data_IF_019846986933
#
_entry.id   IF_019846986933
#
_cell.length_a   1.000
_cell.length_b   1.000
_cell.length_c   1.000
_cell.angle_alpha   90.00
_cell.angle_beta   90.00
_cell.angle_gamma   90.00
#
_symmetry.space_group_name_H-M   'P 1'
#
loop_
_entity.id
_entity.type
_entity.pdbx_description
1 polymer ?
#
# COMPACT_ATOMS: atom_id res chain seq x y z
N UNK A 1 -10.85 -17.43 -30.47
CA UNK A 1 -11.73 -17.26 -30.09
C UNK A 1 -12.34 -15.94 -29.83
N UNK A 2 -12.97 -15.26 -30.19
CA UNK A 2 -13.19 -13.79 -30.14
C UNK A 2 -14.40 -13.57 -29.20
N UNK A 3 -14.15 -14.04 -27.65
CA UNK A 3 -15.37 -14.09 -26.57
C UNK A 3 -15.86 -12.65 -25.94
N UNK A 4 -17.37 -13.05 -25.22
CA UNK A 4 -17.33 -11.89 -24.56
C UNK A 4 -16.91 -11.62 -23.33
N UNK A 5 -16.94 -11.04 -22.71
CA UNK A 5 -15.96 -11.04 -21.13
C UNK A 5 -16.89 -9.70 -20.51
N UNK A 6 -17.30 -10.12 -19.34
CA UNK A 6 -18.00 -9.47 -18.09
C UNK A 6 -16.59 -9.04 -17.50
N UNK A 7 -16.60 -7.89 -16.85
CA UNK A 7 -15.92 -7.79 -15.80
C UNK A 7 -16.53 -6.93 -14.57
N UNK A 8 -16.20 -7.42 -13.25
CA UNK A 8 -17.22 -7.21 -12.21
C UNK A 8 -16.56 -6.04 -11.20
N UNK A 9 -16.62 -5.09 -11.18
CA UNK A 9 -15.95 -4.06 -10.99
C UNK A 9 -15.21 -2.57 -11.89
N UNK A 10 -14.68 -1.71 -11.43
CA UNK A 10 -14.56 -0.94 -12.35
C UNK A 10 -12.93 0.24 -11.59
N UNK A 11 -12.07 -0.81 -10.57
CA UNK A 11 -10.74 -0.44 -10.37
C UNK A 11 -9.64 -0.93 -11.38
N UNK A 12 -8.65 -0.57 -10.90
CA UNK A 12 -7.06 -0.94 -11.68
C UNK A 12 -7.09 -2.31 -12.51
N UNK A 13 -7.58 -3.44 -11.63
CA UNK A 13 -7.61 -4.63 -12.12
C UNK A 13 -8.66 -4.68 -13.15
N UNK A 14 -9.71 -4.08 -12.90
CA UNK A 14 -10.64 -3.92 -14.23
C UNK A 14 -10.37 -3.60 -15.42
N UNK A 15 -9.86 -2.16 -15.38
CA UNK A 15 -9.45 -1.40 -16.48
C UNK A 15 -8.32 -2.06 -16.72
N UNK A 16 -7.08 -2.79 -16.52
CA UNK A 16 -6.23 -3.44 -17.34
C UNK A 16 -6.65 -4.70 -18.04
N UNK A 17 -7.53 -5.10 -17.22
CA UNK A 17 -8.44 -6.50 -18.02
C UNK A 17 -8.81 -6.40 -19.15
N UNK A 18 -10.00 -5.00 -18.61
CA UNK A 18 -10.76 -4.96 -20.01
C UNK A 18 -9.66 -4.06 -20.98
N UNK A 19 -9.17 -3.22 -21.12
CA UNK A 19 -8.05 -2.88 -22.17
C UNK A 19 -7.62 -4.19 -22.83
N UNK A 20 -6.82 -4.96 -21.98
CA UNK A 20 -6.14 -6.27 -22.65
C UNK A 20 -7.03 -6.83 -23.15
N UNK A 21 -8.01 -7.41 -23.06
CA UNK A 21 -9.02 -8.04 -23.57
C UNK A 21 -9.66 -7.51 -24.74
N UNK A 22 -9.43 -6.04 -25.03
CA UNK A 22 -9.91 -5.11 -25.87
C UNK A 22 -8.85 -5.47 -27.20
N UNK A 23 -7.48 -5.32 -26.43
CA UNK A 23 -6.17 -5.95 -27.52
C UNK A 23 -6.05 -7.13 -27.73
N UNK A 24 -7.07 -7.99 -27.14
CA UNK A 24 -7.01 -9.31 -27.99
C UNK A 24 -8.37 -9.29 -28.76
N UNK A 25 -8.69 -8.72 -29.06
CA UNK A 25 -9.99 -8.55 -29.92
C UNK A 25 -11.70 -8.49 -29.22
N UNK A 26 -11.65 -8.85 -27.84
CA UNK A 26 -12.95 -9.42 -27.35
C UNK A 26 -13.67 -8.11 -26.66
N UNK A 27 -15.10 -8.71 -26.97
CA UNK A 27 -15.88 -7.75 -26.21
C UNK A 27 -16.29 -7.52 -24.92
N UNK A 28 -16.43 -6.54 -24.28
CA UNK A 28 -15.96 -6.36 -23.02
C UNK A 28 -17.20 -5.55 -22.50
N UNK A 29 -17.95 -6.24 -21.40
CA UNK A 29 -18.73 -5.30 -20.00
C UNK A 29 -18.13 -5.52 -19.43
N UNK A 30 -17.82 -3.90 -18.51
CA UNK A 30 -17.80 -3.53 -17.15
C UNK A 30 -18.70 -3.57 -16.53
N UNK A 31 -19.14 -3.97 -14.90
CA UNK A 31 -20.21 -3.76 -14.09
C UNK A 31 -19.57 -3.28 -13.26
N UNK A 32 -20.27 -1.66 -12.47
CA UNK A 32 -20.05 -0.98 -11.66
C UNK A 32 -21.21 -0.65 -10.67
N UNK A 33 -21.31 -0.35 -9.32
CA UNK A 33 -21.95 -0.44 -8.72
C UNK A 33 -22.26 1.11 -8.26
N UNK A 34 -20.91 1.66 -7.78
CA UNK A 34 -20.41 3.14 -7.16
C UNK A 34 -19.63 4.33 -8.39
N UNK A 35 -18.67 4.17 -7.77
CA UNK A 35 -18.13 5.59 -8.27
C UNK A 35 -17.19 4.51 -9.42
N UNK A 36 -16.75 5.19 -10.43
CA UNK A 36 -16.08 5.15 -11.71
C UNK A 36 -14.46 4.59 -11.46
N UNK A 37 -13.26 3.97 -11.89
CA UNK A 37 -11.97 4.05 -11.28
C UNK A 37 -11.26 3.11 -10.03
N UNK A 38 -12.63 2.28 -8.97
CA UNK A 38 -12.04 1.97 -8.25
C UNK A 38 -11.51 2.97 -7.20
N UNK A 39 -10.74 1.91 -5.65
CA UNK A 39 -10.51 2.64 -4.61
C UNK A 39 -8.78 4.08 -4.99
N UNK A 40 -7.80 3.10 -5.77
CA UNK A 40 -7.13 4.09 -6.48
C UNK A 40 -6.93 5.90 -6.71
N UNK A 41 -8.17 5.74 -7.24
CA UNK A 41 -7.65 7.45 -7.92
C UNK A 41 -8.95 7.93 -6.94
N UNK A 42 -9.64 7.05 -6.75
CA UNK A 42 -10.86 8.09 -5.50
C UNK A 42 -11.24 8.39 -4.15
N UNK A 43 -10.32 6.92 -3.48
CA UNK A 43 -10.05 7.28 -2.17
C UNK A 43 -9.28 6.63 -1.69
N UNK A 44 -8.04 6.20 -2.34
CA UNK A 44 -7.16 5.07 -2.29
C UNK A 44 -5.48 6.33 -2.20
N UNK A 45 -4.76 5.99 -3.19
CA UNK A 45 -3.75 6.39 -3.46
C UNK A 45 -3.22 7.39 -4.28
N UNK A 46 -3.91 8.20 -5.12
CA UNK A 46 -4.21 9.15 -5.60
C UNK A 46 -4.25 10.60 -4.12
N UNK A 47 -5.91 10.35 -3.76
CA UNK A 47 -6.12 11.26 -2.99
C UNK A 47 -4.97 11.29 -1.45
N UNK A 48 -5.05 10.51 -0.88
CA UNK A 48 -3.82 10.15 0.07
C UNK A 48 -2.17 11.03 -0.52
N UNK A 49 -1.95 10.68 -1.51
CA UNK A 49 -0.58 11.25 -1.71
C UNK A 49 -0.89 12.71 -1.92
N UNK A 50 -1.76 12.94 -2.42
CA UNK A 50 -1.65 14.37 -2.42
C UNK A 50 -1.72 14.92 -0.90
N UNK A 51 -2.85 14.61 0.02
CA UNK A 51 -2.61 15.17 1.49
C UNK A 51 -1.43 15.13 2.22
N UNK A 52 -1.14 13.89 2.22
CA UNK A 52 0.49 13.72 2.39
C UNK A 52 1.47 14.60 2.01
N UNK A 53 1.71 14.50 0.77
CA UNK A 53 2.08 15.79 0.05
C UNK A 53 2.07 17.10 0.65
N UNK A 54 0.87 17.64 0.69
CA UNK A 54 0.62 18.97 1.69
C UNK A 54 0.91 18.66 3.41
N UNK A 55 1.08 17.96 3.89
CA UNK A 55 1.58 17.90 5.44
C UNK A 55 2.92 17.89 5.16
N UNK A 56 3.22 17.39 4.21
CA UNK A 56 5.16 17.62 4.35
C UNK A 56 5.53 18.39 4.25
N UNK A 57 5.20 19.16 3.32
CA UNK A 57 5.07 21.00 2.67
C UNK A 57 4.32 22.09 4.04
N UNK A 58 3.27 21.63 4.88
CA UNK A 58 3.66 22.65 6.16
C UNK A 58 4.73 21.97 7.09
N UNK A 59 4.98 21.03 7.11
CA UNK A 59 6.51 20.62 8.37
C UNK A 59 7.58 21.10 7.88
N UNK A 60 7.87 20.57 6.82
CA UNK A 60 9.23 21.13 6.50
C UNK A 60 9.26 22.71 6.23
N UNK A 61 7.86 23.58 6.42
CA UNK A 61 8.11 25.21 6.84
C UNK A 61 7.97 25.32 8.00
N UNK A 62 7.63 24.12 9.13
CA UNK A 62 7.24 24.54 10.49
C UNK A 62 8.57 24.33 11.10
N UNK A 63 9.57 22.85 10.14
CA UNK A 63 10.67 22.58 11.06
C UNK A 63 11.78 21.78 10.14
N UNK A 64 12.76 23.03 9.70
CA UNK A 64 13.89 22.27 8.87
C UNK A 64 15.12 22.35 9.67
N UNK A 65 16.55 22.08 9.09
CA UNK A 65 17.65 21.83 9.76
C UNK A 65 18.33 22.39 9.64
N UNK A 66 18.25 23.71 8.73
CA UNK A 66 19.06 24.23 8.29
C UNK A 66 19.14 25.83 8.99
N UNK A 67 20.59 26.05 9.30
CA UNK A 67 20.40 27.53 9.79
C UNK A 67 20.40 28.78 9.61
N UNK A 68 20.27 29.80 9.98
CA UNK A 68 19.76 30.91 9.17
C UNK A 68 19.13 31.22 8.04
N UNK A 69 17.70 30.06 8.19
CA UNK A 69 16.74 30.14 7.03
C UNK A 69 15.49 30.04 8.41
N UNK A 70 15.05 30.88 8.25
CA UNK A 70 13.75 31.50 9.43
C UNK A 70 12.22 31.26 8.56
N UNK A 71 11.63 30.30 9.20
CA UNK A 71 10.71 30.01 8.37
C UNK A 71 9.77 29.44 9.37
N UNK A 72 8.10 29.71 8.80
CA UNK A 72 6.83 29.63 9.88
C UNK A 72 5.78 28.25 9.01
N UNK A 73 5.37 27.70 9.80
CA UNK A 73 3.95 27.42 9.25
C UNK A 73 2.67 27.90 9.82
N UNK A 74 1.93 28.91 9.10
CA UNK A 74 0.48 29.09 9.35
C UNK A 74 -0.41 28.04 9.73
N UNK A 75 -1.43 28.36 10.02
CA UNK A 75 -2.80 27.26 10.26
C UNK A 75 -3.02 26.88 8.69
N UNK A 76 -4.02 25.99 8.91
CA UNK A 76 -3.97 24.69 7.67
C UNK A 76 -5.71 25.51 7.87
N UNK A 77 -6.01 25.70 6.57
CA UNK A 77 -7.40 25.72 5.66
C UNK A 77 -7.44 24.52 5.37
N UNK A 78 -7.99 23.29 5.57
CA UNK A 78 -7.77 21.44 5.20
C UNK A 78 -9.12 21.68 4.14
N UNK A 79 -9.94 22.62 4.37
CA UNK A 79 -11.33 22.76 3.28
C UNK A 79 -10.73 22.84 1.77
N UNK A 80 -9.85 23.99 1.85
CA UNK A 80 -9.18 24.62 0.68
C UNK A 80 -7.39 23.04 0.02
N UNK A 81 -7.30 22.57 0.99
CA UNK A 81 -5.86 21.35 0.38
C UNK A 81 -7.15 20.07 0.05
N UNK A 82 -8.53 19.99 1.03
CA UNK A 82 -9.15 18.85 0.60
C UNK A 82 -9.81 19.15 -1.07
N UNK A 83 -10.12 20.53 -1.46
CA UNK A 83 -11.10 20.85 -2.46
C UNK A 83 -9.49 20.86 -3.39
N UNK A 84 -8.42 21.05 -3.39
CA UNK A 84 -7.61 21.09 -4.48
C UNK A 84 -7.17 19.54 -4.82
N UNK A 85 -7.03 18.08 -3.71
CA UNK A 85 -7.54 17.04 -3.92
C UNK A 85 -8.35 16.66 -4.43
N UNK A 86 -9.65 16.86 -4.52
CA UNK A 86 -10.50 16.59 -5.05
C UNK A 86 -11.08 16.79 -6.75
N UNK A 87 -10.04 18.15 -6.97
CA UNK A 87 -9.69 18.34 -8.30
C UNK A 87 -9.04 17.91 -8.77
N UNK A 88 -7.81 17.27 -8.63
CA UNK A 88 -7.35 16.46 -8.87
C UNK A 88 -7.48 14.75 -8.95
N UNK A 89 -8.82 14.64 -8.33
CA UNK A 89 -9.19 13.34 -8.56
C UNK A 89 -10.37 12.93 -9.34
N UNK A 90 -10.96 14.17 -9.94
CA UNK A 90 -11.80 14.71 -10.31
C UNK A 90 -11.43 14.82 -12.07
N UNK A 91 -10.29 15.55 -12.17
CA UNK A 91 -9.35 15.17 -13.69
C UNK A 91 -8.80 13.75 -13.92
N UNK A 92 -8.36 13.29 -12.59
CA UNK A 92 -7.36 11.77 -13.30
C UNK A 92 -8.61 10.74 -13.79
N UNK A 93 -9.89 10.91 -12.61
CA UNK A 93 -10.80 9.88 -12.89
C UNK A 93 -11.25 9.82 -14.31
N UNK A 94 -11.75 11.80 -14.72
CA UNK A 94 -12.08 11.61 -16.03
C UNK A 94 -11.09 11.32 -17.00
N UNK A 95 -10.00 11.46 -17.23
CA UNK A 95 -8.78 10.95 -17.85
C UNK A 95 -8.48 10.14 -18.36
N UNK A 96 -8.90 9.34 -17.35
CA UNK A 96 -7.38 8.07 -17.15
C UNK A 96 -8.61 6.76 -16.76
N UNK A 97 -9.94 7.10 -16.16
CA UNK A 97 -11.37 5.67 -16.23
C UNK A 97 -12.12 6.38 -18.00
N UNK A 98 -13.23 7.57 -17.35
CA UNK A 98 -14.28 7.53 -17.91
C UNK A 98 -14.26 7.87 -19.67
N UNK A 99 -13.13 8.56 -20.17
CA UNK A 99 -12.62 8.68 -21.62
C UNK A 99 -12.30 7.61 -21.80
N UNK A 100 -11.52 6.70 -21.23
CA UNK A 100 -11.07 5.27 -22.10
C UNK A 100 -12.16 4.74 -22.16
N UNK A 101 -13.10 4.78 -21.24
CA UNK A 101 -14.17 3.98 -21.79
C UNK A 101 -14.54 3.99 -23.31
N UNK A 102 -14.84 5.15 -24.04
CA UNK A 102 -15.50 5.41 -25.17
C UNK A 102 -14.38 4.83 -25.89
N UNK A 103 -12.80 5.30 -25.94
CA UNK A 103 -11.54 5.25 -26.60
C UNK A 103 -11.45 3.88 -26.57
N UNK A 104 -11.93 2.90 -25.93
CA UNK A 104 -11.25 0.74 -26.32
C UNK A 104 -12.56 0.56 -26.24
N UNK A 105 -13.86 1.48 -26.74
CA UNK A 105 -15.40 0.37 -26.63
C UNK A 105 -15.79 -0.42 -25.67
N UNK A 106 -15.45 0.21 -24.40
CA UNK A 106 -15.92 -1.03 -22.87
C UNK A 106 -17.57 -0.39 -22.75
N UNK A 107 -17.71 -1.57 -22.77
CA UNK A 107 -19.76 -1.43 -22.17
C UNK A 107 -19.46 -0.92 -20.89
N UNK A 108 -20.50 -0.15 -20.43
CA UNK A 108 -20.34 0.39 -18.64
C UNK A 108 -21.72 -0.36 -18.54
N UNK A 109 -21.85 -1.03 -17.92
CA UNK A 109 -23.52 -1.72 -17.43
C UNK A 109 -23.45 -1.04 -15.52
N UNK A 110 -24.22 -0.04 -15.03
CA UNK A 110 -24.32 0.39 -14.13
C UNK A 110 -25.16 -0.35 -13.07
N UNK A 111 -24.38 -0.89 -11.67
CA UNK A 111 -25.68 -1.93 -10.99
C UNK A 111 -24.82 -2.93 -10.05
N UNK A 112 -25.36 -3.35 -9.34
CA UNK A 112 -24.65 -4.23 -7.94
C UNK A 112 -24.98 -5.59 -9.31
N UNK A 113 -23.59 -6.21 -9.20
CA UNK A 113 -23.44 -7.98 -10.07
C UNK A 113 -23.44 -9.22 -8.91
N UNK A 114 -24.17 -10.09 -9.46
CA UNK A 114 -24.18 -11.16 -8.05
C UNK A 114 -24.57 -12.32 -9.52
N UNK A 115 -23.65 -13.36 -9.53
CA UNK A 115 -24.13 -14.96 -9.90
C UNK A 115 -25.46 -15.38 -9.31
N UNK A 116 -25.96 -16.33 -10.10
CA UNK A 116 -27.20 -16.84 -10.34
C UNK A 116 -26.95 -17.98 -10.45
N UNK A 117 -26.14 -18.66 -11.06
CA UNK A 117 -25.64 -20.19 -11.18
C UNK A 117 -23.81 -19.93 -11.64
N UNK A 118 -23.60 -21.50 -11.81
CA UNK A 118 -21.92 -21.52 -12.30
C UNK A 118 -21.90 -20.83 -13.63
N UNK A 119 -22.91 -20.71 -14.43
CA UNK A 119 -22.99 -19.69 -15.94
C UNK A 119 -23.09 -18.46 -16.24
N UNK A 120 -24.06 -18.16 -15.62
CA UNK A 120 -24.75 -16.60 -15.26
C UNK A 120 -24.82 -15.63 -14.39
N UNK A 121 -24.78 -14.23 -14.56
CA UNK A 121 -24.17 -13.16 -14.15
C UNK A 121 -26.33 -13.12 -13.96
N UNK A 122 -26.31 -11.60 -12.59
CA UNK A 122 -27.25 -10.57 -12.67
C UNK A 122 -26.90 -9.67 -12.21
N UNK A 123 -27.21 -8.19 -13.38
CA UNK A 123 -27.05 -7.35 -12.56
C UNK A 123 -28.46 -6.18 -12.12
N UNK A 124 -28.58 -5.98 -10.97
CA UNK A 124 -29.98 -5.56 -10.50
C UNK A 124 -30.61 -6.43 -11.04
N UNK A 125 -30.50 -7.86 -10.78
CA UNK A 125 -31.59 -8.82 -11.54
C UNK A 125 -32.07 -9.08 -12.91
N UNK A 126 -31.42 -8.79 -13.46
CA UNK A 126 -31.05 -8.41 -14.95
C UNK A 126 -29.69 -9.93 -15.78
N UNK A 127 -30.19 -10.54 -15.93
CA UNK A 127 -29.02 -11.18 -16.43
C UNK A 127 -28.09 -10.62 -17.73
N UNK A 128 -26.73 -10.75 -17.52
CA UNK A 128 -25.55 -10.49 -18.23
C UNK A 128 -25.11 -11.97 -18.49
N UNK A 129 -24.99 -12.31 -19.99
CA UNK A 129 -24.37 -13.45 -20.06
C UNK A 129 -22.82 -12.95 -21.19
N UNK A 130 -21.95 -13.62 -20.66
CA UNK A 130 -20.64 -13.41 -21.43
C UNK A 130 -19.76 -15.07 -21.29
N UNK A 131 -18.58 -15.06 -22.11
CA UNK A 131 -18.05 -16.34 -22.37
C UNK A 131 -16.86 -16.52 -20.94
N UNK A 132 -17.19 -15.70 -20.46
CA UNK A 132 -16.12 -15.63 -19.48
C UNK A 132 -16.20 -14.34 -18.49
N UNK A 133 -15.66 -14.31 -16.92
CA UNK A 133 -15.96 -13.68 -16.25
C UNK A 133 -14.89 -13.14 -15.30
N UNK A 134 -14.50 -11.91 -15.22
CA UNK A 134 -13.26 -11.36 -14.08
C UNK A 134 -14.18 -10.54 -13.21
N UNK A 135 -13.87 -11.39 -11.48
CA UNK A 135 -14.24 -10.98 -10.40
C UNK A 135 -12.96 -9.83 -10.26
N UNK A 136 -12.88 -8.61 -10.22
CA UNK A 136 -12.08 -7.64 -10.08
C UNK A 136 -12.72 -6.36 -8.88
N UNK A 137 -13.55 -7.24 -7.85
CA UNK A 137 -14.60 -6.15 -6.75
C UNK A 137 -13.54 -5.21 -5.79
N UNK A 138 -12.32 -5.63 -6.03
CA UNK A 138 -11.52 -5.35 -4.48
C UNK A 138 -11.94 -5.28 -3.42
N UNK A 139 -11.35 -4.48 -2.90
CA UNK A 139 -11.44 -4.37 -0.73
C UNK A 139 -11.97 -3.15 -0.48
N UNK A 140 -12.43 -3.87 1.02
CA UNK A 140 -12.82 -2.34 1.65
C UNK A 140 -12.45 -2.24 2.96
N UNK A 141 -12.02 -1.02 4.02
CA UNK A 141 -11.45 -0.99 5.17
C UNK A 141 -12.24 -1.80 5.80
N UNK A 142 -11.14 -2.87 6.76
CA UNK A 142 -11.81 -3.70 7.49
C UNK A 142 -12.00 -3.15 9.16
N UNK A 143 -13.22 -3.25 9.53
CA UNK A 143 -13.42 -2.49 11.12
C UNK A 143 -13.39 -3.74 11.88
N UNK A 144 -12.52 -3.66 13.44
CA UNK A 144 -12.66 -5.13 14.01
C UNK A 144 -13.52 -4.90 14.80
N UNK A 145 -14.41 -5.58 15.87
CA UNK A 145 -15.66 -5.71 16.46
C UNK A 145 -14.89 -5.06 18.10
N UNK A 146 -14.62 -3.99 17.74
CA UNK A 146 -14.37 -3.22 19.26
C UNK A 146 -15.70 -2.62 19.89
N UNK A 147 -15.85 -2.83 21.19
CA UNK A 147 -17.28 -2.75 22.07
C UNK A 147 -17.25 -1.00 21.69
N UNK A 148 -18.50 -1.00 21.35
CA UNK A 148 -19.01 1.07 21.45
C UNK A 148 -18.02 1.45 20.04
N UNK A 149 -17.77 0.42 19.35
CA UNK A 149 -16.51 1.83 18.22
C UNK A 149 -17.79 2.57 17.26
N UNK A 150 -18.71 1.12 17.30
CA UNK A 150 -20.13 1.77 15.80
C UNK A 150 -20.56 2.85 16.38
N UNK A 151 -21.14 2.99 17.66
CA UNK A 151 -22.02 3.88 17.97
C UNK A 151 -20.83 5.54 18.67
N UNK A 152 -19.70 5.43 18.55
CA UNK A 152 -19.27 6.51 19.57
C UNK A 152 -18.81 7.36 17.53
N UNK A 153 -18.62 6.67 16.69
CA UNK A 153 -17.76 7.23 15.42
C UNK A 153 -16.86 6.80 15.30
N UNK A 154 -16.25 6.14 13.90
CA UNK A 154 -14.94 6.30 13.65
C UNK A 154 -14.30 6.84 11.90
N UNK A 155 -12.93 7.03 11.69
CA UNK A 155 -12.63 7.19 10.67
C UNK A 155 -12.49 6.04 10.28
N UNK A 156 -12.36 5.73 8.41
CA UNK A 156 -11.60 5.03 8.12
C UNK A 156 -10.96 5.62 6.72
N UNK A 157 -9.65 4.94 6.65
CA UNK A 157 -9.06 5.41 5.18
C UNK A 157 -9.72 6.65 3.86
N UNK A 158 -10.87 5.90 3.74
CA UNK A 158 -11.87 6.13 2.53
C UNK A 158 -12.39 7.87 3.66
N UNK A 159 -12.83 7.85 4.57
CA UNK A 159 -13.61 9.52 5.58
C UNK A 159 -12.57 9.84 6.06
N UNK A 160 -11.51 9.66 6.23
CA UNK A 160 -10.18 10.28 6.72
C UNK A 160 -9.72 11.67 5.44
N UNK A 161 -10.02 11.21 4.22
CA UNK A 161 -9.57 11.77 3.51
C UNK A 161 -10.45 12.95 3.01
N UNK A 162 -11.73 13.10 4.20
CA UNK A 162 -12.47 14.25 3.66
C UNK A 162 -13.10 14.68 4.29
N UNK A 163 -12.22 14.60 5.49
CA UNK A 163 -12.33 16.02 6.79
C UNK A 163 -11.81 17.06 6.31
N UNK A 164 -13.06 17.97 7.19
CA UNK A 164 -13.06 19.54 6.49
C UNK A 164 -12.43 20.07 7.86
N UNK A 165 -11.81 19.58 9.13
CA UNK A 165 -11.03 20.21 10.01
C UNK A 165 -10.16 19.19 10.76
N UNK A 166 -9.17 19.38 11.12
CA UNK A 166 -8.18 18.84 11.48
C UNK A 166 -8.40 18.66 13.34
N UNK A 167 -8.18 16.79 13.58
CA UNK A 167 -8.48 17.03 14.70
C UNK A 167 -7.56 17.22 15.84
N UNK A 168 -7.89 17.78 16.87
CA UNK A 168 -6.41 18.06 17.79
C UNK A 168 -5.85 17.03 18.40
N UNK A 169 -6.76 16.48 18.46
CA UNK A 169 -6.01 14.80 18.71
C UNK A 169 -6.41 13.44 18.35
N UNK A 170 -6.02 12.28 17.66
CA UNK A 170 -6.64 11.64 16.73
C UNK A 170 -5.73 10.16 17.46
N UNK A 171 -6.27 9.12 17.54
CA UNK A 171 -6.03 7.77 18.11
C UNK A 171 -5.78 6.97 16.64
N UNK A 172 -5.62 6.52 16.62
CA UNK A 172 -4.92 5.44 15.18
C UNK A 172 -4.95 3.79 15.37
N UNK A 173 -5.78 3.16 15.29
CA UNK A 173 -5.72 1.52 15.52
C UNK A 173 -5.44 1.08 14.35
N UNK A 174 -4.49 0.44 14.31
CA UNK A 174 -3.29 0.04 13.72
C UNK A 174 -2.40 0.74 12.86
N UNK A 175 -0.98 0.40 13.14
CA UNK A 175 0.40 0.91 12.64
C UNK A 175 1.17 0.35 11.87
N UNK A 176 0.27 0.02 10.83
CA UNK A 176 0.65 -0.52 9.30
C UNK A 176 0.87 0.56 8.28
N UNK A 177 1.40 0.48 7.15
CA UNK A 177 0.81 1.23 5.91
C UNK A 177 0.17 2.35 6.04
N UNK A 178 -1.25 1.80 5.78
CA UNK A 178 -2.17 2.91 6.38
C UNK A 178 -2.22 3.92 7.23
N UNK A 179 -2.47 3.03 8.25
CA UNK A 179 -2.41 3.66 9.57
C UNK A 179 -1.04 4.81 10.04
N UNK A 180 -0.01 4.35 9.56
CA UNK A 180 1.13 4.99 9.20
C UNK A 180 1.28 6.50 8.61
N UNK A 181 0.59 5.81 7.11
CA UNK A 181 0.78 7.33 6.40
C UNK A 181 -0.32 8.44 6.66
N UNK A 182 -1.48 8.10 7.07
CA UNK A 182 -2.49 8.76 7.30
C UNK A 182 -2.61 9.31 9.01
N UNK A 183 -1.92 8.72 9.98
CA UNK A 183 -1.38 9.07 10.96
C UNK A 183 -0.07 10.24 10.93
N UNK A 184 0.45 9.87 10.18
CA UNK A 184 2.08 10.96 10.04
C UNK A 184 1.18 12.14 9.33
N UNK A 185 0.41 12.20 8.16
CA UNK A 185 -0.12 13.18 7.72
C UNK A 185 -0.74 14.04 8.99
N UNK A 186 -1.70 13.66 9.52
CA UNK A 186 -2.67 14.68 10.35
C UNK A 186 -1.39 14.92 11.46
N UNK A 187 -0.55 14.70 11.82
CA UNK A 187 0.24 14.62 12.96
C UNK A 187 1.42 15.67 12.37
N UNK A 188 1.58 16.30 10.71
CA UNK A 188 1.75 16.97 9.66
C UNK A 188 1.20 18.34 9.84
N UNK A 189 -0.42 18.01 10.05
CA UNK A 189 -1.16 19.09 10.22
C UNK A 189 -1.14 19.29 10.76
N UNK A 190 -0.64 18.96 12.24
CA UNK A 190 -0.79 19.69 13.83
C UNK A 190 -1.62 18.88 14.54
N UNK A 191 -2.20 17.45 14.31
CA UNK A 191 -2.60 16.87 15.32
C UNK A 191 -1.61 16.15 16.49
N UNK A 192 -2.48 16.15 17.60
CA UNK A 192 -1.49 14.83 18.65
C UNK A 192 -1.84 13.31 18.00
N UNK A 193 -0.81 12.97 17.37
CA UNK A 193 -1.59 11.57 17.02
C UNK A 193 -0.87 10.70 18.49
N UNK A 194 -1.73 9.45 18.41
CA UNK A 194 -1.47 7.99 19.39
C UNK A 194 -1.55 6.79 18.11
N UNK A 195 -0.63 6.29 17.86
CA UNK A 195 -0.81 4.63 17.29
C UNK A 195 -0.89 4.18 18.46
N UNK A 196 -1.94 3.16 18.12
CA UNK A 196 -1.99 1.74 18.64
C UNK A 196 -2.17 0.25 17.74
N UNK A 197 -0.85 -0.28 18.42
CA UNK A 197 -0.80 -1.58 17.75
C UNK A 197 -0.69 -2.91 17.82
N UNK A 198 -1.56 -3.70 17.65
CA UNK A 198 -1.43 -5.23 18.63
C UNK A 198 -0.21 -6.03 18.33
N UNK A 199 0.51 -5.93 17.03
CA UNK A 199 1.77 -6.32 17.50
C UNK A 199 2.43 -5.75 18.00
N UNK A 200 3.94 -6.58 18.18
CA UNK A 200 5.44 -6.12 19.10
C UNK A 200 5.75 -4.31 18.83
N UNK A 201 5.37 -4.53 17.03
CA UNK A 201 6.23 -2.90 16.87
C UNK A 201 5.18 -2.39 15.31
N UNK A 202 5.94 -1.06 15.61
CA UNK A 202 4.98 -0.64 14.01
C UNK A 202 5.67 -1.08 12.85
N UNK A 203 5.07 -1.28 11.69
CA UNK A 203 5.46 -1.54 10.31
C UNK A 203 5.98 -3.14 10.94
N UNK A 204 5.01 -4.08 11.54
CA UNK A 204 4.96 -5.20 11.66
C UNK A 204 5.45 -6.21 11.22
N UNK A 205 5.46 -5.87 9.46
CA UNK A 205 5.78 -6.91 8.32
C UNK A 205 7.54 -6.36 7.97
N UNK A 206 7.65 -5.55 8.47
CA UNK A 206 8.90 -4.95 7.86
C UNK A 206 10.15 -5.42 8.44
N UNK A 207 11.70 -5.37 8.27
CA UNK A 207 12.90 -5.24 8.90
C UNK A 207 12.47 -4.51 10.24
N UNK A 208 13.40 -5.78 11.66
CA UNK A 208 12.52 -5.20 12.85
C UNK A 208 13.47 -3.61 12.82
N UNK A 209 14.69 -3.91 12.36
CA UNK A 209 15.84 -2.37 12.31
C UNK A 209 14.67 -1.28 11.46
N UNK A 210 14.48 -1.36 10.83
CA UNK A 210 13.38 -0.22 9.76
C UNK A 210 12.31 -0.05 10.94
N UNK A 211 11.63 -1.03 11.32
CA UNK A 211 10.61 -0.38 12.55
C UNK A 211 10.68 0.75 13.48
N UNK A 212 12.52 -0.08 14.06
CA UNK A 212 13.05 0.84 15.24
C UNK A 212 13.13 1.95 15.08
N UNK A 213 13.79 2.05 13.64
CA UNK A 213 14.22 3.39 13.57
C UNK A 213 13.28 4.44 12.97
N UNK A 214 12.10 3.78 12.59
CA UNK A 214 11.47 5.01 12.02
C UNK A 214 10.01 4.91 13.82
N UNK A 215 9.77 4.19 14.61
CA UNK A 215 9.65 4.70 15.86
C UNK A 215 10.57 5.56 16.35
N UNK A 216 11.54 5.39 16.40
CA UNK A 216 12.43 7.02 16.50
C UNK A 216 11.71 8.11 15.91
N UNK A 217 11.91 8.18 15.00
CA UNK A 217 11.37 9.24 13.95
C UNK A 217 9.94 10.08 14.34
N UNK A 218 8.76 8.90 14.73
CA UNK A 218 7.57 9.32 15.04
C UNK A 218 7.91 9.64 16.45
N UNK A 219 8.31 8.85 17.24
CA UNK A 219 8.25 9.89 18.38
C UNK A 219 8.82 11.26 18.19
N UNK A 220 10.04 10.96 17.81
CA UNK A 220 10.96 12.21 17.51
C UNK A 220 9.51 13.84 17.24
N UNK A 221 8.91 12.98 15.81
CA UNK A 221 7.79 13.82 15.19
C UNK A 221 6.46 14.84 16.69
N UNK A 222 6.64 13.71 17.79
CA UNK A 222 5.60 14.25 18.65
C UNK A 222 4.41 13.03 18.63
N UNK A 223 4.68 11.64 18.17
CA UNK A 223 3.86 10.87 18.12
C UNK A 223 3.97 9.96 19.49
N UNK A 224 2.43 9.21 19.91
CA UNK A 224 2.76 8.40 21.02
C UNK A 224 2.25 6.91 20.53
N UNK A 225 3.78 6.26 20.55
CA UNK A 225 3.18 5.14 19.99
C UNK A 225 2.88 4.07 21.22
N UNK A 226 1.64 3.16 21.03
CA UNK A 226 1.31 1.65 22.16
C UNK A 226 1.71 0.76 21.29
N UNK A 227 2.36 -0.18 21.27
CA UNK A 227 2.80 -1.70 20.92
C UNK A 227 3.60 -2.54 21.91
N UNK A 228 3.44 -3.51 22.30
CA UNK A 228 1.93 -3.65 21.63
C UNK A 228 0.77 -3.40 22.43
N UNK A 229 -0.50 -3.21 21.85
CA UNK A 229 -1.48 -2.59 23.14
C UNK A 229 -3.00 -3.22 22.24
N UNK A 230 -3.71 -3.74 22.95
CA UNK A 230 -5.36 -4.21 22.76
C UNK A 230 -6.47 -3.10 22.99
N UNK A 231 -6.80 -2.92 22.27
CA UNK A 231 -8.17 -1.61 21.87
C UNK A 231 -9.22 -2.47 22.82
N UNK A 232 -10.01 -2.12 23.83
CA UNK A 232 -10.98 -3.04 25.01
C UNK A 232 -12.23 -2.49 24.52
N UNK A 233 -12.47 -1.24 23.83
CA UNK A 233 -13.52 -0.62 24.08
C UNK A 233 -13.64 0.98 23.61
N UNK A 234 -14.47 1.56 23.23
CA UNK A 234 -14.36 3.19 22.28
C UNK A 234 -16.04 3.69 22.92
N UNK A 235 -15.82 4.38 23.65
CA UNK A 235 -17.17 5.15 23.82
C UNK A 235 -17.35 6.43 23.76
N UNK A 236 -18.49 7.40 23.21
CA UNK A 236 -18.96 8.59 23.23
C UNK A 236 -18.98 9.42 24.48
N UNK A 237 -17.99 10.81 24.39
CA UNK A 237 -18.04 11.39 25.93
C UNK A 237 -18.47 12.80 24.90
N UNK A 238 -19.77 13.23 24.66
CA UNK A 238 -19.85 14.43 24.37
C UNK A 238 -19.66 14.45 22.87
N UNK A 239 -18.35 15.62 22.23
CA UNK A 239 -17.87 15.59 20.89
C UNK A 239 -16.31 14.77 20.70
N UNK A 240 -16.01 14.10 21.84
CA UNK A 240 -14.88 13.54 22.02
C UNK A 240 -15.33 11.92 22.03
N UNK A 241 -13.85 10.95 21.61
CA UNK A 241 -14.35 9.19 21.91
C UNK A 241 -13.72 9.30 23.11
N UNK A 242 -13.55 8.50 23.98
CA UNK A 242 -12.70 7.55 24.71
C UNK A 242 -12.05 6.40 24.46
N UNK A 243 -11.06 5.66 24.00
CA UNK A 243 -10.52 4.69 24.16
C UNK A 243 -9.75 4.34 25.34
N UNK A 244 -10.41 3.09 25.05
CA UNK A 244 -10.15 1.97 26.07
C UNK A 244 -8.77 1.18 26.09
N UNK A 245 -7.78 0.68 26.62
CA UNK A 245 -7.01 -0.13 25.92
C UNK A 245 -5.86 -0.79 27.24
N UNK A 246 -5.53 -1.55 26.90
CA UNK A 246 -4.18 -2.53 27.62
C UNK A 246 -2.88 -2.60 26.76
N UNK A 247 -2.14 -2.05 27.91
CA UNK A 247 -0.77 -2.08 27.61
C UNK A 247 -0.23 -2.88 28.95
N UNK A 248 1.02 -3.76 28.75
CA UNK A 248 1.71 -4.50 29.29
C UNK A 248 0.61 -4.98 31.10
N UNK A 249 -0.20 -5.10 30.55
CA UNK A 249 -1.60 -5.67 31.56
C UNK A 249 -2.31 -4.84 32.22
N UNK A 250 -1.73 -3.66 32.03
CA UNK A 250 -2.72 -2.62 32.43
C UNK A 250 -4.09 -1.58 31.51
N UNK A 251 -5.08 -1.87 32.35
CA UNK A 251 -6.11 -0.68 31.41
C UNK A 251 -6.30 0.52 31.73
N UNK A 252 -5.93 1.66 30.64
CA UNK A 252 -5.62 2.82 30.31
C UNK A 252 -6.70 3.49 29.39
N UNK A 253 -7.25 4.82 29.09
CA UNK A 253 -7.89 5.38 28.20
C UNK A 253 -7.72 6.55 28.24
N UNK A 254 -7.57 6.76 26.92
CA UNK A 254 -7.05 7.89 25.82
C UNK A 254 -8.19 8.94 25.89
N UNK A 255 -8.73 10.21 25.55
CA UNK A 255 -9.99 10.81 25.06
C UNK A 255 -8.96 11.64 24.02
N UNK A 256 -9.98 11.30 22.86
CA UNK A 256 -8.99 12.04 21.50
C UNK A 256 -10.69 12.30 20.91
N UNK A 257 -10.20 13.69 19.76
CA UNK A 257 -11.20 14.58 19.03
C UNK A 257 -11.72 13.30 17.70
N UNK A 258 -10.98 12.43 17.27
CA UNK A 258 -11.28 10.95 15.89
C UNK A 258 -10.66 9.70 16.70
N UNK A 259 -11.47 8.81 16.40
CA UNK A 259 -10.47 7.54 15.97
C UNK A 259 -10.69 7.05 14.88
N UNK A 260 -8.99 7.01 13.81
CA UNK A 260 -9.26 6.44 12.90
C UNK A 260 -8.78 4.48 12.59
N UNK A 261 -9.55 3.74 11.96
CA UNK A 261 -9.55 2.48 11.81
C UNK A 261 -8.76 2.49 10.69
N UNK A 262 -7.23 1.60 10.97
CA UNK A 262 -6.73 1.19 9.96
C UNK A 262 -6.07 0.05 10.14
N UNK A 263 -7.22 -1.03 10.32
CA UNK A 263 -6.44 -2.85 10.44
C UNK A 263 -6.90 -3.63 9.57
N UNK A 264 -6.64 -3.27 8.02
CA UNK A 264 -6.51 -3.71 6.87
C UNK A 264 -7.86 -3.77 6.23
N UNK A 265 -7.85 -4.34 5.46
CA UNK A 265 -8.99 -4.52 4.27
C UNK A 265 -9.64 -5.99 4.09
N UNK A 266 -10.67 -5.83 3.57
CA UNK A 266 -11.65 -7.10 3.63
C UNK A 266 -12.10 -7.05 2.13
N UNK A 267 -12.30 -8.43 1.42
CA UNK A 267 -12.45 -7.91 0.19
C UNK A 267 -14.29 -8.06 -0.10
N UNK A 268 -14.64 -7.74 -1.25
CA UNK A 268 -15.84 -7.40 -1.35
C UNK A 268 -16.35 -8.68 -2.23
N UNK A 269 -16.70 -9.78 -1.39
CA UNK A 269 -17.48 -10.89 -2.34
C UNK A 269 -18.83 -11.25 -1.03
N UNK A 270 -18.91 -10.27 0.10
CA UNK A 270 -20.78 -10.96 0.09
C UNK A 270 -21.58 -10.50 -0.46
N UNK A 271 -21.47 -9.68 -1.61
CA UNK A 271 -22.93 -9.68 -2.44
C UNK A 271 -23.03 -10.60 -3.75
N UNK A 272 -21.77 -10.96 -4.06
CA UNK A 272 -21.20 -12.07 -5.42
C UNK A 272 -22.09 -13.32 -5.71
N UNK A 273 -22.48 -14.00 -4.41
CA UNK A 273 -23.24 -14.89 -4.03
C UNK A 273 -22.19 -16.31 -4.84
N UNK A 274 -21.04 -16.23 -4.67
CA UNK A 274 -20.18 -16.90 -4.47
C UNK A 274 -19.97 -18.46 -4.97
N UNK A 275 -20.43 -19.13 -3.81
CA UNK A 275 -21.40 -20.52 -3.97
C UNK A 275 -22.05 -20.46 -4.68
N UNK A 276 -22.74 -19.41 -5.25
CA UNK A 276 -24.19 -20.22 -6.54
C UNK A 276 -23.35 -20.24 -7.84
N UNK A 277 -22.13 -20.15 -8.02
CA UNK A 277 -21.16 -19.84 -9.05
C UNK A 277 -20.21 -21.17 -8.77
N UNK A 278 -19.68 -22.23 -7.59
CA UNK A 278 -18.98 -23.03 -7.85
C UNK A 278 -17.74 -22.44 -7.20
N UNK A 279 -17.41 -20.82 -6.58
CA UNK A 279 -16.47 -19.89 -6.47
C UNK A 279 -16.30 -20.08 -5.16
N UNK A 280 -14.81 -20.82 -5.07
CA UNK A 280 -13.88 -21.25 -3.51
C UNK A 280 -13.60 -19.42 -2.70
N UNK A 281 -14.38 -19.65 -1.79
CA UNK A 281 -13.67 -18.43 -0.61
C UNK A 281 -13.07 -19.22 0.33
N UNK A 282 -11.90 -17.89 0.59
CA UNK A 282 -10.90 -18.48 1.45
C UNK A 282 -11.46 -17.86 3.13
N UNK A 283 -10.98 -18.06 4.66
CA UNK A 283 -10.96 -17.68 6.02
C UNK A 283 -11.58 -16.42 6.45
N UNK A 284 -11.28 -15.53 4.95
CA UNK A 284 -11.38 -14.06 4.98
C UNK A 284 -12.19 -13.99 4.26
N UNK A 285 -12.63 -14.60 3.31
CA UNK A 285 -13.78 -14.07 2.08
C UNK A 285 -12.73 -13.89 0.93
N UNK A 286 -11.41 -13.79 0.46
CA UNK A 286 -10.82 -14.05 -0.54
C UNK A 286 -11.56 -14.67 -1.46
N UNK A 287 -11.63 -14.51 -2.74
CA UNK A 287 -11.56 -15.28 -3.85
C UNK A 287 -10.25 -16.38 -4.04
N UNK A 288 -10.57 -17.48 -3.63
CA UNK A 288 -9.61 -18.62 -3.80
C UNK A 288 -9.15 -18.37 -5.54
N UNK A 289 -7.89 -18.58 -6.30
CA UNK A 289 -7.31 -18.83 -7.17
C UNK A 289 -5.98 -19.36 -7.32
N UNK A 290 -5.56 -20.00 -8.67
CA UNK A 290 -4.83 -20.41 -8.54
C UNK A 290 -3.50 -19.93 -9.15
N UNK A 291 -2.13 -20.51 -9.79
CA UNK A 291 -1.19 -19.18 -10.04
C UNK A 291 -1.59 -18.30 -11.48
N UNK A 292 -2.75 -19.09 -12.53
CA UNK A 292 -3.40 -18.38 -13.64
C UNK A 292 -4.46 -17.47 -12.99
N UNK A 293 -4.69 -17.25 -11.80
CA UNK A 293 -5.83 -16.33 -11.48
C UNK A 293 -7.25 -16.86 -11.64
N UNK A 294 -7.69 -18.40 -11.92
CA UNK A 294 -8.43 -19.19 -12.28
C UNK A 294 -9.24 -19.37 -10.68
N UNK A 295 -10.21 -19.33 -10.28
CA UNK A 295 -11.24 -19.66 -9.48
C UNK A 295 -11.41 -21.01 -9.60
N UNK A 296 -12.38 -21.98 -8.99
CA UNK A 296 -12.63 -23.18 -8.78
C UNK A 296 -14.13 -23.33 -10.05
N UNK A 297 -14.58 -22.11 -10.54
CA UNK A 297 -15.47 -22.09 -11.90
C UNK A 297 -14.24 -21.90 -13.14
N UNK A 298 -14.12 -22.63 -13.93
CA UNK A 298 -13.30 -22.90 -14.98
C UNK A 298 -13.78 -21.40 -15.67
N UNK A 299 -14.89 -20.92 -16.13
CA UNK A 299 -15.22 -19.82 -16.50
C UNK A 299 -14.84 -18.16 -15.73
N UNK A 300 -14.58 -18.37 -14.64
CA UNK A 300 -14.16 -17.30 -13.56
C UNK A 300 -12.61 -16.99 -13.33
N UNK A 301 -12.07 -15.95 -13.34
CA UNK A 301 -11.54 -15.68 -12.94
C UNK A 301 -11.06 -14.48 -12.29
N UNK A 302 -10.14 -14.28 -11.29
CA UNK A 302 -10.46 -12.92 -10.05
C UNK A 302 -9.16 -12.14 -10.12
N UNK A 303 -8.99 -11.27 -9.76
CA UNK A 303 -7.79 -10.54 -9.80
C UNK A 303 -7.85 -9.02 -8.72
N UNK A 304 -6.82 -8.84 -8.52
CA UNK A 304 -6.86 -7.98 -7.23
C UNK A 304 -7.33 -8.04 -5.90
N UNK A 305 -7.51 -6.78 -5.10
CA UNK A 305 -7.35 -7.02 -4.03
C UNK A 305 -8.87 -7.70 -3.67
N UNK A 306 -9.39 -8.36 -4.18
CA UNK A 306 -10.77 -9.52 -4.04
C UNK A 306 -9.94 -10.31 -3.73
N UNK A 307 -8.80 -11.15 -4.32
CA UNK A 307 -8.05 -12.77 -3.84
C UNK A 307 -7.00 -12.14 -2.47
N UNK A 308 -6.56 -13.12 -2.43
CA UNK A 308 -5.57 -13.05 -1.31
C UNK A 308 -3.97 -12.66 -1.12
N UNK A 309 -3.91 -12.38 -2.72
CA UNK A 309 -2.63 -11.34 -3.23
C UNK A 309 -1.83 -10.09 -2.35
N UNK A 310 -1.32 -9.65 -2.72
CA UNK A 310 -0.62 -8.17 -1.81
C UNK A 310 -1.51 -7.15 -2.48
N UNK A 311 -2.26 -6.17 -1.62
CA UNK A 311 -2.83 -5.37 -1.85
C UNK A 311 -2.58 -4.05 -2.35
N UNK A 312 -1.85 -3.93 -3.43
CA UNK A 312 -0.97 -2.91 -4.17
C UNK A 312 -1.86 -2.86 -5.57
N UNK A 313 -2.16 -1.28 -5.77
CA UNK A 313 -2.59 -1.41 -7.13
C UNK A 313 -2.00 -1.62 -8.71
N UNK A 314 -0.35 -1.47 -8.30
CA UNK A 314 0.42 -2.17 -9.67
C UNK A 314 -0.20 -4.13 -9.48
N UNK A 315 0.23 -4.64 -8.44
CA UNK A 315 -0.38 -6.06 -8.74
C UNK A 315 -1.77 -6.00 -9.13
N UNK A 316 -2.75 -5.11 -8.54
CA UNK A 316 -3.92 -5.03 -9.74
C UNK A 316 -4.17 -4.81 -10.97
N UNK A 317 -3.43 -3.93 -11.08
CA UNK A 317 -3.33 -4.10 -12.62
C UNK A 317 -2.69 -5.10 -13.11
N UNK A 318 -1.79 -5.63 -13.02
CA UNK A 318 -0.98 -7.09 -13.51
C UNK A 318 -1.68 -8.10 -13.54
N UNK A 319 -2.30 -8.52 -12.52
CA UNK A 319 -3.54 -9.69 -12.39
C UNK A 319 -4.53 -8.87 -12.97
N UNK A 320 -5.22 -8.48 -13.10
CA UNK A 320 -6.13 -8.07 -14.06
C UNK A 320 -6.00 -8.37 -16.06
N UNK A 321 -4.67 -7.45 -16.45
CA UNK A 321 -3.97 -7.94 -17.18
C UNK A 321 -3.76 -9.14 -17.68
N UNK A 322 -3.09 -10.12 -17.09
CA UNK A 322 -2.82 -11.31 -16.85
C UNK A 322 -4.15 -12.23 -16.57
N UNK A 323 -5.22 -11.94 -15.92
CA UNK A 323 -6.46 -12.80 -16.21
C UNK A 323 -7.35 -12.90 -17.26
N UNK A 324 -7.28 -11.67 -17.71
CA UNK A 324 -8.08 -11.43 -19.10
C UNK A 324 -7.20 -12.03 -20.17
N UNK A 325 -5.72 -11.89 -20.23
CA UNK A 325 -5.02 -13.14 -21.19
C UNK A 325 -5.23 -14.48 -20.77
N UNK A 326 -5.35 -14.95 -19.56
CA UNK A 326 -5.62 -16.44 -19.39
C UNK A 326 -7.26 -17.03 -19.79
N UNK A 327 -8.19 -16.11 -19.68
CA UNK A 327 -9.21 -16.46 -19.62
C UNK A 327 -9.85 -16.45 -21.48
N UNK A 328 -8.60 -15.45 -22.36
CA UNK A 328 -9.16 -15.60 -23.37
C UNK A 328 -7.71 -16.48 -24.67
N UNK A 329 -7.25 -16.54 -24.17
CA UNK A 329 -5.82 -17.30 -24.87
C UNK A 329 -5.58 -18.35 -24.77
N UNK A 330 -5.10 -19.45 -25.50
CA UNK A 330 -4.94 -21.18 -25.39
C UNK A 330 -3.49 -20.87 -24.46
N UNK A 331 -3.13 -20.52 -24.09
CA UNK A 331 -2.00 -20.59 -23.42
C UNK A 331 -1.85 -19.34 -22.16
N UNK A 332 -2.40 -20.38 -21.29
CA UNK A 332 -1.97 -19.41 -19.50
C UNK A 332 -0.76 -18.70 -19.19
N UNK A 333 -0.41 -18.12 -18.70
CA UNK A 333 0.71 -17.29 -17.94
C UNK A 333 0.61 -17.16 -16.39
N UNK A 334 1.69 -17.79 -15.78
CA UNK A 334 1.86 -17.66 -14.31
C UNK A 334 2.32 -16.42 -13.68
N UNK A 335 1.36 -16.26 -12.55
CA UNK A 335 1.82 -14.80 -11.75
C UNK A 335 3.15 -15.09 -11.23
N UNK A 336 4.06 -14.03 -11.17
CA UNK A 336 5.11 -13.77 -10.69
C UNK A 336 5.29 -12.55 -9.83
N UNK A 337 5.58 -12.59 -8.23
CA UNK A 337 5.53 -11.80 -7.75
C UNK A 337 7.18 -11.99 -7.02
N UNK A 338 8.45 -12.69 -7.14
CA UNK A 338 9.28 -12.79 -6.60
C UNK A 338 9.82 -11.88 -6.25
N UNK A 339 9.85 -10.16 -7.25
CA UNK A 339 10.66 -9.14 -7.04
C UNK A 339 9.47 -8.26 -7.14
N UNK A 340 8.58 -7.91 -6.05
CA UNK A 340 7.72 -7.57 -5.82
C UNK A 340 7.95 -6.35 -5.02
N UNK A 341 8.08 -4.94 -5.37
CA UNK A 341 8.14 -3.78 -4.14
C UNK A 341 7.46 -3.65 -3.80
N UNK A 342 7.52 -3.11 -2.32
CA UNK A 342 6.86 -2.13 -1.26
C UNK A 342 7.08 -0.99 -0.94
N UNK A 343 5.91 0.03 -0.84
CA UNK A 343 6.78 1.21 -0.27
C UNK A 343 5.47 1.78 0.61
N UNK A 344 5.91 2.54 1.89
CA UNK A 344 4.97 3.07 2.58
C UNK A 344 5.27 4.69 2.78
N UNK A 345 4.52 5.42 2.17
CA UNK A 345 4.68 7.18 2.37
C UNK A 345 4.55 7.80 3.34
N UNK A 346 5.35 6.87 4.25
CA UNK A 346 5.97 7.80 5.71
C UNK A 346 7.35 8.78 5.49
N UNK A 347 7.32 9.81 6.11
CA UNK A 347 8.29 10.36 6.17
C UNK A 347 9.59 10.35 7.56
N UNK A 348 10.79 9.43 7.09
CA UNK A 348 10.98 8.94 6.04
C UNK A 348 10.69 7.66 5.17
N UNK A 349 10.11 7.46 4.02
CA UNK A 349 10.11 6.36 3.03
C UNK A 349 10.16 4.74 3.61
N UNK A 350 9.13 3.98 4.46
CA UNK A 350 9.89 2.67 4.36
C UNK A 350 9.48 2.27 2.84
N UNK A 351 10.63 1.13 2.02
CA UNK A 351 10.99 0.84 0.80
C UNK A 351 11.39 -0.39 0.75
N UNK A 352 10.46 -1.74 0.52
CA UNK A 352 11.57 -3.06 0.42
C UNK A 352 11.43 -3.65 -1.07
N UNK A 353 12.37 -4.72 -1.21
CA UNK A 353 11.99 -5.46 -2.46
C UNK A 353 12.12 -7.15 -2.04
N UNK A 354 11.97 -7.97 -2.13
CA UNK A 354 12.08 -9.77 -2.04
C UNK A 354 11.98 -9.78 -0.71
N UNK A 355 13.11 -11.07 0.32
CA UNK A 355 12.86 -11.36 1.28
C UNK A 355 13.26 -10.40 2.38
N UNK A 356 12.72 -10.85 3.57
CA UNK A 356 13.53 -10.26 4.91
C UNK A 356 14.37 -11.28 5.39
N UNK A 357 15.24 -11.18 6.28
CA UNK A 357 16.43 -11.78 6.73
C UNK A 357 15.99 -13.29 7.34
N UNK A 358 14.83 -12.84 7.77
CA UNK A 358 13.86 -14.23 8.29
C UNK A 358 13.56 -14.57 7.32
N UNK A 359 12.77 -14.53 6.36
CA UNK A 359 11.92 -15.07 5.23
C UNK A 359 12.71 -16.08 4.75
N UNK A 360 14.04 -15.29 4.18
CA UNK A 360 15.28 -15.75 3.48
C UNK A 360 15.75 -17.10 4.67
N UNK A 361 15.93 -17.20 5.52
CA UNK A 361 16.49 -18.23 6.66
C UNK A 361 15.52 -19.14 6.49
N UNK A 362 14.13 -19.06 6.61
CA UNK A 362 13.07 -19.82 6.60
C UNK A 362 12.80 -20.51 5.42
N UNK A 363 13.44 -19.97 3.72
CA UNK A 363 13.27 -20.23 2.48
C UNK A 363 15.00 -21.43 2.70
N UNK A 364 15.70 -21.73 3.26
CA UNK A 364 16.59 -22.50 3.38
C UNK A 364 17.72 -21.64 2.87
N UNK A 365 17.83 -20.32 3.02
CA UNK A 365 19.14 -20.12 2.10
C UNK A 365 20.28 -19.63 3.73
N UNK A 366 21.41 -19.70 3.49
CA UNK A 366 22.37 -19.28 4.21
C UNK A 366 22.52 -17.69 3.86
N UNK A 367 22.29 -16.86 5.02
CA UNK A 367 21.87 -15.58 4.93
C UNK A 367 23.06 -14.77 4.77
N UNK A 368 24.23 -14.00 4.54
CA UNK A 368 24.34 -12.68 5.07
C UNK A 368 23.78 -11.28 4.77
N UNK A 369 23.99 -10.63 6.00
CA UNK A 369 23.10 -9.40 5.53
C UNK A 369 24.16 -8.08 6.10
N UNK A 370 24.13 -7.02 5.31
CA UNK A 370 24.59 -5.61 5.54
C UNK A 370 23.48 -4.75 6.07
N UNK A 371 23.70 -3.92 6.65
CA UNK A 371 23.47 -2.54 7.38
C UNK A 371 24.16 -1.09 7.52
N UNK A 372 23.46 -0.19 6.87
CA UNK A 372 24.30 0.90 6.45
C UNK A 372 22.99 2.10 7.14
N UNK A 373 24.04 2.19 8.13
CA UNK A 373 23.06 3.55 8.47
C UNK A 373 23.02 4.57 7.61
N UNK A 374 22.29 5.81 7.59
CA UNK A 374 22.32 6.89 6.89
C UNK A 374 23.10 8.05 7.20
N UNK A 375 23.48 7.85 8.28
CA UNK A 375 24.57 8.73 8.97
C UNK A 375 25.97 8.50 8.21
N UNK A 376 26.36 7.35 7.57
CA UNK A 376 27.19 7.09 6.51
C UNK A 376 26.73 7.38 5.31
N UNK A 377 26.04 8.12 4.78
CA UNK A 377 25.65 7.83 3.27
C UNK A 377 26.04 9.84 3.00
N UNK A 378 26.20 10.02 2.13
CA UNK A 378 26.69 11.23 1.78
C UNK A 378 25.56 12.45 1.58
N UNK A 379 24.74 12.44 0.81
CA UNK A 379 23.37 12.75 0.36
C UNK A 379 22.68 12.80 1.67
N UNK A 380 22.28 12.22 2.66
CA UNK A 380 21.55 11.73 4.07
C UNK A 380 22.38 13.12 4.74
N UNK A 381 23.48 13.45 5.11
CA UNK A 381 24.20 14.16 5.70
C UNK A 381 24.59 15.66 5.34
N UNK A 382 24.31 15.85 3.51
CA UNK A 382 23.71 16.79 3.11
C UNK A 382 22.39 17.72 3.30
N UNK A 383 21.68 16.41 3.33
CA UNK A 383 20.05 16.83 3.46
C UNK A 383 19.76 17.04 5.42
N UNK A 384 20.85 16.87 5.98
CA UNK A 384 20.92 17.03 7.19
C UNK A 384 19.60 16.37 7.98
N UNK A 385 18.99 15.00 6.75
CA UNK A 385 18.44 13.58 7.34
C UNK A 385 18.94 12.44 7.30
N UNK A 386 19.03 12.03 8.47
CA UNK A 386 20.02 10.89 8.70
C UNK A 386 19.10 10.00 9.27
N UNK A 387 18.26 9.81 9.96
CA UNK A 387 17.47 8.59 10.28
C UNK A 387 16.80 8.07 9.61
N UNK A 388 17.54 6.61 9.82
CA UNK A 388 17.36 5.72 8.57
C UNK A 388 18.47 4.85 8.31
N UNK A 389 18.24 3.84 7.60
CA UNK A 389 18.83 2.85 7.05
C UNK A 389 18.25 2.00 5.57
N UNK A 390 19.68 1.51 5.14
CA UNK A 390 19.75 0.93 4.21
C UNK A 390 20.21 -0.95 4.65
N UNK A 391 19.09 -1.90 4.26
CA UNK A 391 19.81 -3.35 4.90
C UNK A 391 19.39 -4.18 3.28
N UNK A 392 20.52 -4.76 3.21
CA UNK A 392 20.60 -5.83 2.28
C UNK A 392 20.82 -7.26 2.92
N UNK A 393 19.74 -8.24 2.15
CA UNK A 393 19.38 -9.59 2.56
C UNK A 393 20.43 -10.14 1.58
N UNK A 394 21.61 -11.24 1.61
CA UNK A 394 22.16 -11.84 0.29
C UNK A 394 22.54 -13.43 0.86
N UNK A 395 22.33 -13.96 -0.45
CA UNK A 395 22.56 -15.36 0.03
C UNK A 395 24.18 -16.07 0.19
N UNK A 396 24.74 -16.56 1.05
CA UNK A 396 26.47 -16.67 1.53
C UNK A 396 26.64 -17.38 -0.13
N UNK A 397 26.21 -18.35 -0.30
CA UNK A 397 26.31 -19.56 -1.47
C UNK A 397 26.66 -19.23 -3.21
N UNK A 398 26.01 -18.26 -3.13
CA UNK A 398 25.46 -17.17 -4.33
C UNK A 398 25.82 -15.75 -4.58
N UNK A 399 26.26 -15.58 -3.71
CA UNK A 399 26.37 -13.83 -3.56
C UNK A 399 24.81 -13.21 -4.31
N UNK A 400 24.20 -13.70 -4.34
CA UNK A 400 22.64 -12.98 -5.08
C UNK A 400 21.66 -12.47 -4.02
N UNK A 401 21.71 -10.90 -4.37
CA UNK A 401 20.70 -10.45 -3.42
C UNK A 401 19.38 -10.80 -3.47
N UNK A 402 19.01 -11.20 -2.21
CA UNK A 402 17.53 -11.52 -1.82
C UNK A 402 16.31 -10.99 -1.40
N UNK A 403 16.90 -9.55 -1.08
CA UNK A 403 16.17 -8.24 -0.50
C UNK A 403 16.64 -7.33 -0.48
N UNK A 404 16.18 -6.38 -0.41
CA UNK A 404 16.75 -5.17 0.17
C UNK A 404 15.42 -4.19 0.90
N UNK A 405 15.45 -3.94 2.25
CA UNK A 405 14.89 -2.80 2.85
C UNK A 405 15.63 -1.20 2.83
N UNK A 406 14.86 -0.39 2.84
CA UNK A 406 15.01 1.15 3.34
C UNK A 406 14.26 1.91 3.89
N UNK A 407 14.84 2.58 4.85
CA UNK A 407 13.68 3.82 5.86
C UNK A 407 15.08 4.80 5.31
N UNK A 408 14.52 5.80 4.04
CA UNK A 408 15.11 7.14 4.14
C UNK A 408 13.52 7.68 3.00
N UNK A 409 14.88 9.08 2.95
CA UNK A 409 13.88 10.51 1.92
C UNK A 409 14.30 9.36 0.35
N UNK A 410 13.41 9.84 -0.39
CA UNK A 410 13.09 8.99 -1.39
C UNK A 410 13.15 7.63 -1.84
N UNK A 411 13.18 6.90 -0.41
CA UNK A 411 13.30 5.15 -0.57
C UNK A 411 12.17 4.36 -1.81
N UNK A 412 10.80 5.04 -1.99
CA UNK A 412 10.09 4.69 -3.09
C UNK A 412 10.96 4.23 -4.53
N UNK A 413 11.76 5.76 -4.62
CA UNK A 413 12.40 5.62 -5.99
C UNK A 413 13.85 4.90 -5.78
N UNK A 414 14.71 5.05 -5.15
CA UNK A 414 15.67 4.20 -5.07
C UNK A 414 15.33 2.62 -5.31
N UNK A 415 14.57 2.52 -4.50
CA UNK A 415 13.79 0.90 -4.33
C UNK A 415 13.70 0.06 -5.72
N UNK A 416 13.35 0.99 -6.84
CA UNK A 416 13.49 0.41 -8.32
C UNK A 416 14.91 -0.47 -8.83
N UNK A 417 16.12 0.55 -8.50
CA UNK A 417 17.47 -0.55 -8.51
C UNK A 417 17.08 -1.76 -7.94
N UNK A 418 16.75 -1.98 -6.65
CA UNK A 418 16.56 -2.75 -6.29
C UNK A 418 15.79 -4.16 -6.35
N UNK A 419 14.82 -3.95 -7.02
CA UNK A 419 13.55 -4.48 -7.79
C UNK A 419 14.33 -5.36 -8.86
N UNK A 420 15.62 -4.45 -10.12
CA UNK A 420 16.11 -5.30 -10.69
C UNK A 420 16.87 -5.97 -10.04
N UNK A 421 17.90 -6.11 -8.99
CA UNK A 421 18.85 -6.35 -8.41
C UNK A 421 18.67 -8.33 -7.94
N UNK A 422 17.20 -8.18 -7.27
CA UNK A 422 16.26 -9.09 -7.10
C UNK A 422 15.75 -9.75 -8.22
N UNK A 423 15.18 -9.21 -9.56
CA UNK A 423 14.87 -10.01 -10.45
C UNK A 423 15.68 -10.63 -11.48
N UNK A 424 16.76 -10.09 -11.43
CA UNK A 424 18.07 -10.54 -12.46
C UNK A 424 19.02 -11.17 -11.76
N UNK A 425 18.61 -11.97 -10.64
CA UNK A 425 19.57 -12.06 -9.06
C UNK A 425 21.11 -11.56 -9.41
N UNK A 426 20.96 -10.14 -9.33
CA UNK A 426 22.78 -9.41 -9.43
C UNK A 426 23.21 -10.00 -7.58
N UNK A 427 24.30 -9.70 -7.95
CA UNK A 427 25.13 -10.51 -6.78
C UNK A 427 25.53 -9.16 -6.15
N UNK A 428 26.04 -9.28 -4.52
CA UNK A 428 26.36 -7.88 -3.93
C UNK A 428 27.76 -7.36 -4.25
N UNK A 429 28.52 -8.03 -5.42
CA UNK A 429 29.73 -7.58 -5.94
C UNK A 429 28.95 -6.58 -7.48
N UNK A 430 28.42 -7.29 -7.62
CA UNK A 430 27.47 -6.02 -9.06
C UNK A 430 27.00 -4.93 -8.41
N UNK A 431 26.42 -5.17 -7.18
CA UNK A 431 25.95 -3.80 -6.88
C UNK A 431 27.23 -3.09 -6.63
N UNK A 432 28.16 -3.06 -5.66
CA UNK A 432 29.31 -2.71 -5.35
C UNK A 432 29.94 -2.18 -6.47
N UNK A 433 30.17 -3.05 -7.42
CA UNK A 433 31.13 -2.38 -8.66
C UNK A 433 30.12 -1.27 -9.90
N UNK A 434 28.69 -1.30 -9.44
CA UNK A 434 27.73 -0.71 -10.36
C UNK A 434 27.99 1.11 -10.16
N UNK A 435 27.77 1.90 -11.25
CA UNK A 435 27.99 3.30 -11.16
C UNK A 435 26.80 3.88 -10.36
N UNK A 436 26.95 4.22 -9.83
CA UNK A 436 26.04 5.58 -9.09
C UNK A 436 26.03 6.60 -9.42
N UNK A 437 25.13 7.50 -9.13
CA UNK A 437 25.46 9.20 -9.16
C UNK A 437 25.62 9.46 -7.53
N UNK A 438 26.47 9.98 -7.74
CA UNK A 438 27.35 10.83 -6.50
C UNK A 438 26.04 11.91 -5.69
N UNK A 439 26.30 12.12 -4.50
CA UNK A 439 25.36 12.86 -3.94
C UNK A 439 24.11 12.63 -4.24
N UNK A 440 23.66 10.68 -4.46
CA UNK A 440 21.73 10.81 -4.76
C UNK A 440 21.59 9.89 -3.49
N UNK A 441 20.39 9.36 -2.93
CA UNK A 441 20.12 8.99 -1.61
C UNK A 441 20.07 7.24 -2.78
N UNK A 442 20.06 7.19 -4.15
CA UNK A 442 20.45 5.88 -5.00
C UNK A 442 22.30 5.05 -4.50
N UNK A 443 22.64 6.45 -4.17
CA UNK A 443 24.63 5.57 -4.34
C UNK A 443 24.78 4.67 -2.71
N UNK A 444 23.41 5.05 -1.34
CA UNK A 444 23.39 4.59 -0.43
C UNK A 444 23.24 3.05 -0.81
N UNK A 445 22.41 2.37 -1.89
CA UNK A 445 22.40 0.83 -2.40
C UNK A 445 23.91 0.42 -2.58
N UNK A 446 24.53 0.85 -3.26
CA UNK A 446 25.86 0.92 -3.52
C UNK A 446 26.82 0.76 -2.39
N UNK A 447 27.07 1.94 -2.04
CA UNK A 447 27.27 1.68 -0.18
C UNK A 447 27.32 0.89 0.79
N UNK A 448 25.76 0.25 1.03
CA UNK A 448 25.44 -0.66 1.22
C UNK A 448 26.07 -2.00 1.30
N UNK A 449 26.01 -1.97 -0.55
CA UNK A 449 26.52 -3.61 -0.63
C UNK A 449 28.48 -3.61 -0.75
N UNK A 450 28.65 -2.36 -0.87
CA UNK A 450 30.37 -2.40 -0.57
C UNK A 450 30.19 -2.81 0.73
N UNK A 451 29.47 -2.41 2.15
CA UNK A 451 29.93 -2.78 3.28
C UNK A 451 30.04 -4.76 3.70
N UNK A 452 29.67 -5.43 2.50
CA UNK A 452 29.84 -6.79 2.89
C UNK A 452 31.27 -7.38 3.08
N UNK A 453 32.31 -6.03 1.98
CA UNK A 453 33.97 -6.75 2.18
C UNK A 453 34.51 -5.32 2.40
N UNK A 454 33.92 -4.04 2.83
CA UNK A 454 35.06 -2.83 3.25
C UNK A 454 34.10 -2.29 4.23
N UNK A 455 34.90 -1.45 4.78
CA UNK A 455 34.47 -0.68 6.22
C UNK A 455 34.30 0.83 5.34
N UNK A 456 32.80 1.29 5.12
CA UNK A 456 32.53 2.29 4.71
C UNK A 456 32.98 3.56 5.26
N UNK A 457 32.83 3.51 6.46
CA UNK A 457 33.46 4.66 7.55
C UNK A 457 35.24 5.02 7.27
N UNK A 458 35.79 4.49 6.13
CA UNK A 458 37.07 4.18 6.47
C UNK A 458 37.56 4.66 4.94
N UNK A 459 36.26 4.94 3.74
CA UNK A 459 36.80 5.21 2.97
C UNK A 459 36.04 6.79 2.36
N UNK A 460 37.09 7.64 1.70
CA UNK A 460 36.39 8.94 1.12
C UNK A 460 35.58 8.80 0.85
N UNK A 461 34.94 10.15 0.81
CA UNK A 461 33.20 10.55 0.31
C UNK A 461 33.31 9.86 -1.54
N UNK A 462 34.36 9.78 -2.03
CA UNK A 462 33.84 9.67 -3.55
C UNK A 462 35.33 8.70 -3.44
N UNK A 463 35.61 7.42 -3.08
CA UNK A 463 36.26 6.25 -3.47
C UNK A 463 35.21 5.28 -3.25
N UNK A 464 35.07 4.80 -4.27
CA UNK A 464 34.42 3.63 -4.75
C UNK A 464 35.01 2.34 -4.48
#
# INVERSE_FOLDING_TARGET
MTGDLAILGSGSAAFAAAINARDLGARVTMVERSTLGGTCVNVGCVPSKALIRAGEARRVAAHHPFAGIETAAGPVDLRAVVAQKDELVAALRKEKYEDLLGEHGIDLVRGTARFADERSLAVDGRPLAAGAYIVATGASPAVPPIPGLADAGYLTSTSALDLETIPGALAVIGANAVGLELGQLFGDLGSRVTFFEALDRVAPFEEPEISEALTGVLREQGAVIHAPARITGVERDGDRRVVAFTVGGEQRWLAVDQVLVATGRRPNTADLAAESADIALDGRGAVVVDDFLRTTNPRVHAAGDVTDAPQFVYVAAHHGALAAQNALAEHARRVDLAALPRVTFTTPQIAAVGLTERGATGAGHRVKVARLPLSSVPRALVNHDTAGLVKIVADVDTDKVLGVHLLADGAGDVVQAAVYAVKFGLTTADLAGTWSPYLTMAEALRLAAQTFTRDVDRLSCCAA
#
